data_IF_276847282955
#
_entry.id   IF_276847282955
#
_cell.length_a   1.000
_cell.length_b   1.000
_cell.length_c   1.000
_cell.angle_alpha   90.00
_cell.angle_beta   90.00
_cell.angle_gamma   90.00
#
_symmetry.space_group_name_H-M   'P 1'
#
loop_
_entity.id
_entity.type
_entity.pdbx_description
1 polymer ?
#
# COMPACT_ATOMS: atom_id res chain seq x y z
N UNK A 1 -0.37 -12.06 8.03
CA UNK A 1 -1.59 -11.65 8.05
C UNK A 1 -2.20 -12.34 9.26
N UNK A 2 -2.49 -11.84 10.38
CA UNK A 2 -3.35 -12.25 11.36
C UNK A 2 -4.12 -13.45 11.13
N UNK A 3 -5.34 -12.98 10.00
CA UNK A 3 -6.39 -13.70 9.90
C UNK A 3 -6.02 -15.02 9.33
N UNK A 4 -6.45 -16.39 9.40
CA UNK A 4 -5.24 -17.33 8.69
C UNK A 4 -6.01 -17.87 7.44
N UNK A 5 -7.00 -17.56 7.07
CA UNK A 5 -7.79 -18.01 5.51
C UNK A 5 -7.56 -16.69 4.45
N UNK A 6 -6.70 -16.66 3.65
CA UNK A 6 -6.34 -15.63 3.13
C UNK A 6 -6.01 -15.91 1.66
N UNK A 7 -6.81 -14.68 0.82
CA UNK A 7 -7.75 -15.05 -0.52
C UNK A 7 -8.75 -15.42 -0.80
N UNK A 8 -9.94 -15.83 0.25
CA UNK A 8 -11.13 -16.18 0.01
C UNK A 8 -11.84 -15.69 -1.26
N UNK A 9 -11.72 -14.07 -1.19
CA UNK A 9 -12.78 -12.98 -2.18
C UNK A 9 -11.45 -12.94 -3.63
N UNK A 10 -10.57 -13.97 -3.98
CA UNK A 10 -9.71 -13.45 -4.88
C UNK A 10 -9.12 -12.26 -4.85
N UNK A 11 -8.83 -11.28 -6.16
CA UNK A 11 -8.19 -9.66 -6.74
C UNK A 11 -9.37 -9.54 -7.42
N UNK A 12 -9.97 -8.59 -7.33
CA UNK A 12 -10.85 -7.82 -8.14
C UNK A 12 -9.95 -7.26 -9.09
N UNK A 13 -10.25 -6.88 -10.55
CA UNK A 13 -10.20 -5.83 -11.70
C UNK A 13 -9.29 -4.79 -10.91
N UNK A 14 -7.92 -4.12 -11.87
CA UNK A 14 -7.30 -3.20 -11.97
C UNK A 14 -8.20 -2.24 -12.49
N UNK A 15 -9.28 -2.05 -12.26
CA UNK A 15 -10.34 -0.62 -13.23
C UNK A 15 -9.45 0.46 -12.61
N UNK A 16 -10.01 1.55 -13.53
CA UNK A 16 -9.85 2.59 -12.65
C UNK A 16 -11.56 3.47 -12.93
N UNK A 17 -11.22 4.48 -11.97
CA UNK A 17 -12.30 5.16 -11.54
C UNK A 17 -12.66 6.52 -12.54
N UNK A 18 -13.57 7.14 -12.53
CA UNK A 18 -13.78 8.38 -13.73
C UNK A 18 -12.72 9.44 -13.27
N UNK A 19 -12.07 8.91 -11.83
CA UNK A 19 -10.75 10.10 -11.61
C UNK A 19 -9.36 9.27 -12.02
N UNK A 20 -9.32 8.39 -12.61
CA UNK A 20 -8.48 7.77 -12.89
C UNK A 20 -7.47 7.39 -11.46
N UNK A 21 -8.39 7.00 -10.70
CA UNK A 21 -8.29 6.47 -9.49
C UNK A 21 -8.60 4.39 -9.70
N UNK A 22 -7.88 4.46 -9.41
CA UNK A 22 -7.77 2.55 -9.17
C UNK A 22 -9.37 2.12 -8.28
N UNK A 23 -10.25 1.69 -8.84
CA UNK A 23 -11.42 1.66 -8.05
C UNK A 23 -11.88 1.15 -7.20
N UNK A 24 -11.03 -0.54 -7.01
CA UNK A 24 -10.98 -1.47 -6.11
C UNK A 24 -9.64 -1.38 -5.15
N UNK A 25 -8.42 -0.62 -5.03
CA UNK A 25 -7.13 -0.94 -4.85
C UNK A 25 -7.06 0.91 -4.23
N UNK A 26 -6.06 0.41 -2.70
CA UNK A 26 -5.70 1.99 -1.79
C UNK A 26 -4.56 2.92 -2.76
N UNK A 27 -4.02 2.12 -3.57
CA UNK A 27 -2.74 2.79 -4.24
C UNK A 27 -2.76 2.24 -6.19
N UNK A 28 -2.47 3.04 -7.40
CA UNK A 28 -2.49 2.55 -8.35
C UNK A 28 -1.37 1.82 -8.80
N UNK A 29 -1.51 1.09 -9.41
CA UNK A 29 -0.67 -0.22 -10.19
C UNK A 29 0.04 -1.26 -9.45
N UNK A 30 0.57 -0.72 -7.81
CA UNK A 30 1.37 -1.12 -6.99
C UNK A 30 0.98 -1.98 -5.97
N UNK A 31 1.84 -3.41 -5.47
CA UNK A 31 1.81 -3.46 -4.33
C UNK A 31 3.01 -2.61 -2.99
N UNK A 32 2.46 -2.70 -2.32
CA UNK A 32 3.70 -1.61 -1.36
C UNK A 32 4.26 -2.24 -0.25
N UNK A 33 3.84 -3.87 -0.08
CA UNK A 33 4.79 -4.75 0.98
C UNK A 33 5.61 -5.44 -0.27
N UNK A 34 6.47 -5.94 0.92
CA UNK A 34 7.89 -6.24 0.28
C UNK A 34 7.93 -7.83 0.22
N UNK A 35 6.50 -8.47 0.94
CA UNK A 35 6.66 -9.55 0.89
C UNK A 35 5.15 -9.90 2.05
N UNK A 36 4.41 -11.56 1.84
CA UNK A 36 3.00 -11.50 2.21
C UNK A 36 3.89 -12.88 3.07
N UNK A 37 3.60 -12.96 4.06
CA UNK A 37 3.57 -13.67 5.30
C UNK A 37 1.85 -14.66 5.47
N UNK A 38 0.98 -15.95 5.51
CA UNK A 38 -0.29 -16.08 5.73
C UNK A 38 -0.27 -17.65 6.55
N UNK A 39 -0.99 -17.12 7.26
CA UNK A 39 -1.30 -19.26 7.22
C UNK A 39 -1.57 -20.40 6.29
N UNK A 40 -2.69 -19.66 5.78
CA UNK A 40 -3.24 -20.84 4.66
C UNK A 40 -3.71 -19.78 3.85
N UNK A 41 -3.52 -20.11 2.32
CA UNK A 41 -3.58 -19.47 1.18
C UNK A 41 -5.00 -20.16 0.82
N UNK A 42 -6.33 -19.48 0.18
CA UNK A 42 -7.22 -20.30 -0.55
C UNK A 42 -7.29 -20.36 -1.96
N UNK A 43 -6.67 -21.09 -2.54
CA UNK A 43 -6.45 -21.51 -4.28
C UNK A 43 -7.95 -21.32 -5.02
N UNK A 44 -8.79 -21.92 -4.93
CA UNK A 44 -10.53 -21.38 -5.24
C UNK A 44 -11.53 -19.89 -4.23
N UNK A 45 -10.80 -19.21 -5.16
CA UNK A 45 -11.52 -17.87 -4.29
C UNK A 45 -13.47 -18.12 -4.79
N UNK A 46 -13.75 -17.24 -3.99
CA UNK A 46 -15.45 -17.06 -4.37
C UNK A 46 -15.82 -16.03 -4.38
N UNK A 47 -15.92 -14.87 -5.40
CA UNK A 47 -16.64 -13.61 -5.44
C UNK A 47 -16.92 -13.10 -6.33
N UNK A 48 -17.94 -12.49 -6.48
CA UNK A 48 -18.83 -12.09 -7.95
C UNK A 48 -18.01 -10.92 -8.65
N UNK A 49 -16.75 -10.39 -8.01
CA UNK A 49 -15.61 -9.68 -8.64
C UNK A 49 -14.46 -9.95 -8.78
N UNK A 50 -14.22 -11.10 -8.43
CA UNK A 50 -13.17 -11.96 -8.29
C UNK A 50 -12.54 -11.92 -10.10
N UNK A 51 -11.46 -11.62 -10.24
CA UNK A 51 -10.99 -12.23 -11.67
C UNK A 51 -9.20 -12.55 -11.79
N UNK A 52 -8.67 -12.81 -10.70
CA UNK A 52 -7.64 -13.85 -10.30
C UNK A 52 -7.21 -14.09 -8.89
N UNK A 53 -6.43 -15.21 -8.68
CA UNK A 53 -5.95 -15.63 -7.23
C UNK A 53 -5.02 -14.28 -6.82
N UNK A 54 -5.27 -14.64 -5.65
CA UNK A 54 -3.95 -13.76 -4.83
C UNK A 54 -2.44 -14.27 -5.39
N UNK A 55 -2.33 -15.61 -5.77
CA UNK A 55 -1.23 -15.95 -6.00
C UNK A 55 -0.87 -15.42 -7.53
N UNK A 56 -1.76 -15.66 -8.12
CA UNK A 56 -1.17 -15.23 -9.63
C UNK A 56 -1.05 -13.24 -9.70
N UNK A 57 -2.08 -12.63 -8.90
CA UNK A 57 -1.58 -11.07 -8.52
C UNK A 57 -0.15 -10.85 -7.84
N UNK A 58 0.47 -11.88 -6.88
CA UNK A 58 1.47 -11.61 -6.44
C UNK A 58 3.23 -11.94 -7.17
N UNK A 59 2.71 -12.77 -8.03
CA UNK A 59 3.41 -13.25 -8.85
C UNK A 59 3.78 -12.19 -10.19
N UNK A 60 2.34 -11.52 -10.86
CA UNK A 60 2.59 -10.39 -11.46
C UNK A 60 3.22 -9.15 -11.23
N UNK A 61 2.96 -9.07 -9.62
CA UNK A 61 3.78 -7.98 -8.71
C UNK A 61 5.12 -8.35 -8.88
N UNK A 62 5.67 -8.95 -8.51
CA UNK A 62 6.97 -9.83 -8.04
C UNK A 62 6.83 -9.44 -6.89
N UNK A 63 5.80 -9.90 -6.31
CA UNK A 63 6.23 -9.76 -4.54
C UNK A 63 6.15 -11.59 -4.18
N UNK A 64 7.06 -11.52 -3.29
CA UNK A 64 7.38 -12.98 -2.50
C UNK A 64 6.37 -13.04 -1.54
N UNK A 65 5.92 -14.44 -1.66
CA UNK A 65 4.96 -14.75 -0.27
C UNK A 65 5.19 -15.97 0.57
N UNK A 66 4.74 -16.45 1.54
CA UNK A 66 4.99 -17.72 1.93
C UNK A 66 3.85 -18.11 2.66
N UNK A 67 3.42 -19.42 2.73
CA UNK A 67 1.64 -19.94 3.23
C UNK A 67 2.46 -21.08 4.05
N UNK A 68 1.38 -21.50 5.16
CA UNK A 68 1.99 -22.71 6.01
C UNK A 68 2.37 -22.16 7.36
N UNK A 69 2.86 -21.27 7.36
CA UNK A 69 3.28 -20.60 8.53
C UNK A 69 2.18 -20.13 9.59
N UNK A 70 2.62 -20.72 11.20
CA UNK A 70 2.26 -20.13 12.49
C UNK A 70 1.88 -18.56 12.60
N UNK A 71 1.38 -17.96 12.10
CA UNK A 71 0.80 -16.37 12.03
C UNK A 71 0.78 -15.90 13.31
N UNK A 72 0.02 -16.33 14.09
CA UNK A 72 -0.05 -16.58 15.69
C UNK A 72 1.23 -16.56 16.33
N UNK A 73 1.85 -17.56 16.60
CA UNK A 73 3.02 -17.48 16.67
C UNK A 73 3.99 -16.50 16.57
N UNK A 74 4.30 -16.38 15.27
CA UNK A 74 5.08 -15.20 14.78
C UNK A 74 4.30 -13.53 15.33
N UNK A 75 2.94 -13.40 15.24
CA UNK A 75 2.62 -12.29 15.46
C UNK A 75 2.81 -12.13 17.61
N UNK A 76 2.99 -12.87 18.06
CA UNK A 76 3.14 -12.99 19.41
C UNK A 76 4.47 -13.01 19.45
N UNK A 77 5.55 -13.11 19.04
CA UNK A 77 7.29 -13.09 19.14
C UNK A 77 7.32 -11.36 18.58
N UNK A 78 6.75 -10.84 17.46
CA UNK A 78 6.90 -9.55 17.27
C UNK A 78 6.14 -8.29 18.23
N UNK A 79 5.04 -8.62 18.53
CA UNK A 79 4.27 -8.21 20.04
C UNK A 79 5.63 -8.10 21.39
N UNK A 80 6.30 -9.05 21.17
CA UNK A 80 6.96 -9.03 22.71
C UNK A 80 8.61 -8.27 22.39
N UNK A 81 8.65 -8.80 21.39
CA UNK A 81 10.27 -7.67 21.02
C UNK A 81 9.73 -7.09 20.37
N UNK A 82 9.20 -5.91 19.95
CA UNK A 82 8.87 -4.65 19.19
C UNK A 82 9.23 -4.57 17.51
N UNK A 83 10.02 -4.13 17.11
CA UNK A 83 10.54 -4.12 16.04
C UNK A 83 11.87 -5.48 15.77
N UNK A 84 11.21 -6.65 14.90
CA UNK A 84 12.08 -7.43 14.22
C UNK A 84 12.09 -7.68 13.12
N UNK A 85 13.59 -7.14 12.46
CA UNK A 85 13.81 -7.51 11.21
C UNK A 85 13.45 -8.80 10.12
N UNK A 86 13.37 -9.28 9.60
CA UNK A 86 12.83 -10.25 8.61
C UNK A 86 13.20 -10.56 7.16
N UNK A 87 13.72 -11.80 6.39
CA UNK A 87 13.89 -11.83 5.10
C UNK A 87 13.10 -12.93 4.97
N UNK A 88 12.82 -12.96 3.43
CA UNK A 88 12.09 -14.34 2.88
C UNK A 88 12.83 -14.81 2.05
N UNK A 89 13.58 -15.90 2.04
CA UNK A 89 14.98 -16.91 1.10
C UNK A 89 14.01 -18.02 0.62
N UNK A 90 14.04 -17.77 -0.58
CA UNK A 90 13.65 -18.86 -1.77
C UNK A 90 14.75 -19.55 -2.06
N UNK A 91 16.02 -20.98 -1.50
CA UNK A 91 16.92 -21.40 -1.81
C UNK A 91 17.07 -22.65 -1.08
N UNK A 92 18.53 -23.61 -1.08
CA UNK A 92 19.01 -23.80 -0.36
C UNK A 92 19.75 -23.91 0.86
N UNK A 93 19.11 -24.50 1.84
CA UNK A 93 19.36 -24.25 3.19
C UNK A 93 21.62 -24.50 3.39
N UNK A 94 21.32 -23.26 4.09
CA UNK A 94 22.57 -22.73 4.31
C UNK A 94 23.17 -21.85 4.76
N UNK A 95 24.50 -21.68 5.26
CA UNK A 95 25.22 -20.34 5.98
C UNK A 95 24.80 -18.88 5.08
N UNK A 96 23.99 -18.26 5.92
CA UNK A 96 23.43 -17.54 4.98
C UNK A 96 24.80 -16.39 5.11
N UNK A 97 25.60 -16.27 4.78
CA UNK A 97 26.73 -15.40 4.43
C UNK A 97 27.18 -14.28 4.07
N UNK A 98 26.98 -12.72 4.29
CA UNK A 98 26.53 -11.95 3.77
C UNK A 98 24.96 -11.19 3.58
N UNK A 99 24.16 -12.11 4.11
CA UNK A 99 22.49 -11.48 4.67
C UNK A 99 22.74 -10.60 5.54
N UNK A 100 22.75 -9.19 5.18
CA UNK A 100 22.87 -7.89 6.15
C UNK A 100 21.57 -7.52 6.77
N UNK A 101 21.02 -7.85 7.75
CA UNK A 101 19.91 -7.36 7.84
C UNK A 101 19.66 -5.49 7.90
N UNK A 102 19.03 -4.75 6.75
CA UNK A 102 18.80 -3.14 6.85
C UNK A 102 17.73 -3.11 7.04
N UNK A 103 18.20 -1.96 8.25
CA UNK A 103 16.81 -1.14 8.36
C UNK A 103 16.12 -0.24 7.80
N UNK A 104 14.74 -0.51 6.88
CA UNK A 104 14.14 0.07 6.21
C UNK A 104 14.19 2.01 6.77
N UNK A 105 13.44 1.90 7.98
CA UNK A 105 13.35 2.77 8.84
C UNK A 105 14.78 4.24 8.94
N UNK A 106 15.58 3.39 8.24
CA UNK A 106 16.98 3.92 7.81
C UNK A 106 16.88 5.12 6.33
N UNK A 107 16.10 4.69 5.73
CA UNK A 107 15.57 5.57 4.28
C UNK A 107 14.18 6.60 4.61
N UNK A 108 14.54 7.46 3.56
CA UNK A 108 13.14 8.33 3.93
C UNK A 108 12.12 7.45 2.50
N UNK A 109 11.44 6.77 3.58
CA UNK A 109 10.48 6.19 3.08
C UNK A 109 9.02 6.81 2.24
N UNK A 110 9.14 7.97 2.50
CA UNK A 110 7.91 8.86 2.25
C UNK A 110 8.42 9.47 1.13
N UNK A 111 10.07 9.79 0.72
CA UNK A 111 10.14 10.33 -0.44
C UNK A 111 10.10 8.67 -1.61
N UNK A 112 9.92 7.56 -1.30
CA UNK A 112 9.98 6.54 -2.29
C UNK A 112 8.43 6.09 -2.50
N UNK A 113 7.44 7.16 -1.74
CA UNK A 113 6.18 6.86 -1.90
C UNK A 113 5.77 7.84 -2.74
N UNK A 114 5.92 8.83 -2.36
CA UNK A 114 5.61 10.07 -2.82
C UNK A 114 5.13 10.53 -4.30
N UNK A 115 3.77 11.09 -4.85
CA UNK A 115 3.88 11.40 -6.11
C UNK A 115 5.21 12.65 -6.38
N UNK A 116 5.62 11.94 -7.83
CA UNK A 116 6.64 12.81 -8.25
C UNK A 116 5.65 14.27 -8.89
N UNK A 117 4.93 14.26 -9.02
CA UNK A 117 3.97 15.17 -10.06
C UNK A 117 2.96 15.77 -9.13
N UNK A 118 2.53 16.91 -9.11
CA UNK A 118 1.23 17.76 -8.78
C UNK A 118 0.37 17.00 -9.58
N UNK A 119 -0.98 16.85 -9.07
CA UNK A 119 -2.23 16.26 -9.35
C UNK A 119 -3.02 16.50 -8.84
N UNK A 120 -4.26 17.43 -9.89
CA UNK A 120 -5.15 18.03 -9.75
C UNK A 120 -6.29 17.04 -9.65
N UNK A 121 -7.89 16.99 -8.95
CA UNK A 121 -8.67 15.92 -8.65
C UNK A 121 -10.09 17.49 -8.69
N UNK A 122 -10.76 17.34 -9.22
CA UNK A 122 -12.18 17.72 -9.45
C UNK A 122 -11.71 19.51 -9.31
N UNK A 123 -11.48 19.78 -10.83
CA UNK A 123 -10.43 21.16 -11.01
C UNK A 123 -11.80 22.54 -10.74
N UNK A 124 -13.02 22.33 -10.70
CA UNK A 124 -14.09 23.40 -10.42
C UNK A 124 -14.40 23.07 -9.19
N UNK A 125 -14.40 22.18 -8.03
CA UNK A 125 -14.15 21.62 -7.13
C UNK A 125 -14.18 22.85 -5.98
N UNK A 126 -15.11 22.94 -4.53
CA UNK A 126 -14.54 23.51 -3.83
C UNK A 126 -14.85 22.84 -2.48
N UNK A 127 -13.99 23.84 -1.15
CA UNK A 127 -12.68 24.20 -1.04
C UNK A 127 -11.82 23.73 -1.77
N UNK A 128 -10.73 24.54 -1.68
CA UNK A 128 -9.47 23.89 -2.57
C UNK A 128 -8.44 23.45 -1.23
N UNK A 129 -8.32 22.25 -1.34
CA UNK A 129 -7.70 21.30 -0.73
C UNK A 129 -5.97 20.62 -0.99
N UNK A 130 -4.70 21.66 -0.62
CA UNK A 130 -3.37 21.11 -1.07
C UNK A 130 -3.37 19.63 -0.15
N UNK A 131 -3.52 18.71 -0.84
CA UNK A 131 -2.60 17.41 -0.12
C UNK A 131 -1.58 16.77 -0.22
N UNK A 132 -0.43 17.12 0.88
CA UNK A 132 0.62 16.47 0.55
C UNK A 132 0.59 15.08 0.83
N UNK A 133 1.52 14.34 -0.09
CA UNK A 133 1.44 13.19 -0.53
C UNK A 133 2.75 12.51 0.33
N UNK A 134 2.55 11.93 1.54
CA UNK A 134 3.34 10.97 2.38
C UNK A 134 3.36 9.63 1.83
N UNK A 135 2.56 9.00 0.90
CA UNK A 135 2.02 7.85 1.16
C UNK A 135 0.30 7.73 1.02
N UNK A 136 -0.11 8.57 0.18
CA UNK A 136 -1.70 8.72 0.25
C UNK A 136 -2.31 7.42 0.00
N UNK A 137 -3.60 7.23 0.77
CA UNK A 137 -4.18 6.35 -0.14
C UNK A 137 -5.25 6.82 -0.63
N UNK A 138 -5.76 5.84 -1.90
CA UNK A 138 -6.61 6.90 -2.52
C UNK A 138 -8.07 6.79 -1.98
N UNK A 139 -8.55 6.25 -1.13
CA UNK A 139 -9.67 6.42 -0.36
C UNK A 139 -10.07 8.24 0.47
N UNK A 140 -8.36 8.62 0.35
CA UNK A 140 -8.45 9.33 1.20
C UNK A 140 -8.87 11.00 0.02
N UNK A 141 -8.66 10.83 -1.06
CA UNK A 141 -8.66 11.50 -2.29
C UNK A 141 -10.45 11.58 -2.67
N UNK A 142 -10.54 10.18 -2.41
CA UNK A 142 -12.02 9.88 -3.02
C UNK A 142 -13.36 10.47 -2.18
N UNK A 143 -12.57 10.80 -0.48
CA UNK A 143 -13.47 11.03 0.54
C UNK A 143 -13.62 12.54 0.17
N UNK A 144 -12.69 13.50 -0.08
CA UNK A 144 -12.29 14.92 -0.79
C UNK A 144 -13.73 15.28 -1.66
N UNK A 145 -13.25 14.34 -2.55
CA UNK A 145 -13.86 14.66 -4.05
C UNK A 145 -15.51 14.97 -3.63
N UNK A 146 -15.76 13.52 -2.93
CA UNK A 146 -17.26 13.29 -2.91
C UNK A 146 -18.31 14.24 -1.92
N UNK A 147 -17.63 15.55 -1.76
CA UNK A 147 -17.99 16.24 -0.80
C UNK A 147 -17.93 17.40 -1.66
N UNK A 148 -17.26 17.50 -2.90
CA UNK A 148 -17.43 18.48 -3.82
C UNK A 148 -15.85 19.08 -3.38
N UNK A 149 -15.00 18.76 -2.82
CA UNK A 149 -13.54 19.20 -2.89
C UNK A 149 -12.47 19.21 -4.09
N UNK A 150 -11.96 20.47 -4.16
CA UNK A 150 -10.83 20.36 -5.58
C UNK A 150 -10.20 19.71 -4.55
N UNK A 151 -8.99 18.83 -5.45
CA UNK A 151 -7.69 18.27 -4.37
C UNK A 151 -6.97 18.33 -5.25
N UNK A 152 -5.81 19.31 -4.57
CA UNK A 152 -4.22 19.24 -5.34
C UNK A 152 -3.70 18.12 -4.76
N UNK A 153 -2.85 17.29 -5.18
CA UNK A 153 -1.83 16.11 -4.60
C UNK A 153 -0.56 16.67 -4.89
N UNK A 154 0.24 16.65 -3.97
CA UNK A 154 1.37 17.68 -4.40
C UNK A 154 2.50 16.44 -3.73
N UNK A 155 4.22 16.71 -3.98
CA UNK A 155 4.86 15.58 -3.21
C UNK A 155 5.22 15.99 -2.06
N UNK A 156 5.60 14.99 -1.11
CA UNK A 156 5.90 15.47 -0.14
C UNK A 156 6.87 16.49 0.55
N UNK A 157 7.91 16.68 -0.37
CA UNK A 157 8.53 17.96 -0.66
C UNK A 157 8.08 19.25 -0.94
N UNK A 158 7.29 19.83 -1.56
CA UNK A 158 6.43 20.60 -2.10
C UNK A 158 6.35 21.84 -1.57
N UNK A 159 6.90 22.77 -1.98
CA UNK A 159 7.02 24.44 -1.19
C UNK A 159 5.74 24.83 -1.46
N UNK A 160 4.82 24.91 0.24
CA UNK A 160 3.37 25.12 0.15
C UNK A 160 3.07 26.83 0.62
N UNK A 161 2.01 27.55 0.17
CA UNK A 161 2.02 28.83 0.55
C UNK A 161 0.48 28.26 0.53
N UNK A 162 0.30 29.28 2.07
CA UNK A 162 -1.17 29.46 2.56
C UNK A 162 -1.89 29.73 1.65
N UNK A 163 -1.53 30.89 0.38
CA UNK A 163 -2.40 31.76 -0.37
C UNK A 163 -3.10 30.37 -1.31
N UNK A 164 -2.74 29.65 -1.34
CA UNK A 164 -2.70 28.73 -2.86
C UNK A 164 -4.34 28.37 -2.35
N UNK A 165 -4.43 27.39 -1.44
CA UNK A 165 -5.69 26.74 -0.87
C UNK A 165 -6.75 26.90 0.38
N UNK A 166 -7.30 26.54 0.37
CA UNK A 166 -8.34 26.95 1.71
C UNK A 166 -7.94 25.61 3.03
N UNK A 167 -7.27 24.72 2.28
CA UNK A 167 -7.47 23.88 3.51
C UNK A 167 -6.34 23.03 2.94
N UNK A 168 -4.94 22.53 4.07
CA UNK A 168 -4.12 22.07 4.07
C UNK A 168 -4.11 20.59 3.87
N UNK A 169 -3.74 19.18 4.47
CA UNK A 169 -4.03 17.61 4.03
C UNK A 169 -2.75 17.42 4.19
N UNK A 170 -2.59 16.70 5.05
CA UNK A 170 -1.00 15.52 5.57
C UNK A 170 -1.41 14.34 5.62
N UNK A 171 -1.42 13.56 4.32
CA UNK A 171 -1.72 12.17 4.41
C UNK A 171 -1.12 11.00 5.29
N UNK A 172 -1.77 9.87 5.16
CA UNK A 172 -0.64 9.27 6.16
C UNK A 172 0.46 8.82 5.35
N UNK A 173 1.57 8.33 5.75
CA UNK A 173 2.42 7.50 4.85
C UNK A 173 2.90 5.83 5.63
N UNK A 174 4.25 6.28 4.78
CA UNK A 174 4.67 4.65 5.29
C UNK A 174 5.42 4.67 6.50
N UNK A 175 5.54 4.39 7.74
CA UNK A 175 6.16 4.08 8.58
C UNK A 175 7.35 3.39 8.50
#
# INVERSE_FOLDING_TARGET
LTYPLIGNYGIPAEELDNHNLAKYFESNHKIWVSGLIVGEICDTPSHWRQKQTLNDWMIQHNIPGISGIDTRALTKMIRENGTILGKLIQGVEGPFDGLHFVDQNQRNLVAEVSTKQVVTYNINGSPRICAIDCGLKLNQIRCFLNRGCRVDVVPWDFPVDCKDFDGLFLSNGKK
#
